data_IF_904058052491
#
_entry.id   IF_904058052491
#
_cell.length_a   1.000
_cell.length_b   1.000
_cell.length_c   1.000
_cell.angle_alpha   90.00
_cell.angle_beta   90.00
_cell.angle_gamma   90.00
#
_symmetry.space_group_name_H-M   'P 1'
#
loop_
_entity.id
_entity.type
_entity.pdbx_description
1 polymer ?
#
# COMPACT_ATOMS: atom_id res chain seq x y z
N UNK A 1 -7.38 5.90 -17.24
CA UNK A 1 -6.69 5.72 -17.87
C UNK A 1 -5.84 6.96 -18.42
N UNK A 2 -4.82 7.16 -18.85
CA UNK A 2 -4.25 8.36 -19.05
C UNK A 2 -4.57 7.96 -20.59
N UNK A 3 -3.97 8.96 -21.51
CA UNK A 3 -3.94 9.40 -22.41
C UNK A 3 -3.39 8.52 -23.98
N UNK A 4 -2.86 7.53 -23.24
CA UNK A 4 -2.13 6.36 -24.06
C UNK A 4 -2.66 4.78 -23.83
N UNK A 5 -3.91 5.04 -22.71
CA UNK A 5 -4.90 4.14 -22.47
C UNK A 5 -4.08 3.06 -21.07
N UNK A 6 -3.06 3.40 -20.48
CA UNK A 6 -2.75 2.83 -19.50
C UNK A 6 -3.31 3.26 -18.24
N UNK A 7 -3.25 2.25 -17.12
CA UNK A 7 -4.10 2.44 -16.00
C UNK A 7 -3.41 3.00 -15.20
N UNK A 8 -3.93 4.20 -14.35
CA UNK A 8 -3.07 4.65 -13.25
C UNK A 8 -4.12 4.81 -11.97
N UNK A 9 -2.83 3.79 -11.08
CA UNK A 9 -3.07 3.44 -10.05
C UNK A 9 -3.27 4.16 -8.81
N UNK A 10 -3.72 4.31 -8.08
CA UNK A 10 -3.78 4.91 -7.11
C UNK A 10 -3.62 4.66 -5.80
N UNK A 11 -2.63 4.68 -5.19
CA UNK A 11 -2.00 3.69 -3.33
C UNK A 11 -1.41 4.71 -2.24
N UNK A 12 -2.68 4.61 -1.56
CA UNK A 12 -2.54 5.43 0.29
C UNK A 12 -1.66 4.45 1.30
N UNK A 13 -0.86 4.64 1.56
CA UNK A 13 -0.62 3.61 2.07
C UNK A 13 -0.47 4.76 3.78
N UNK A 14 -1.80 4.26 4.29
CA UNK A 14 -1.71 4.80 5.34
C UNK A 14 -1.19 3.69 7.13
N UNK A 15 -1.08 4.19 7.81
CA UNK A 15 -0.69 4.07 9.22
C UNK A 15 -1.21 2.02 9.78
N UNK A 16 -2.49 2.64 9.37
CA UNK A 16 -3.47 1.28 9.60
C UNK A 16 -4.10 0.03 8.67
N UNK A 17 -4.21 1.53 7.49
CA UNK A 17 -4.77 0.88 6.22
C UNK A 17 -4.50 0.98 5.11
N UNK A 18 -4.13 0.46 3.87
CA UNK A 18 -3.84 0.60 2.57
C UNK A 18 -5.12 1.03 2.01
N UNK A 19 -5.35 1.49 1.28
CA UNK A 19 -6.38 2.18 0.32
C UNK A 19 -5.57 1.96 -1.15
N UNK A 20 -6.52 1.29 -2.08
CA UNK A 20 -5.70 1.55 -3.26
C UNK A 20 -6.98 1.33 -4.22
N UNK A 21 -6.71 1.49 -5.71
CA UNK A 21 -7.84 1.73 -6.58
C UNK A 21 -7.16 2.37 -8.04
N UNK A 22 -7.96 2.75 -8.99
CA UNK A 22 -7.62 3.41 -9.84
C UNK A 22 -8.21 4.86 -10.20
N UNK A 23 -7.23 5.79 -10.55
CA UNK A 23 -7.73 6.80 -10.80
C UNK A 23 -8.86 7.37 -11.74
N UNK A 24 -9.84 8.47 -11.41
CA UNK A 24 -11.18 8.36 -12.13
C UNK A 24 -12.36 7.48 -11.28
N UNK A 25 -12.11 6.51 -10.23
CA UNK A 25 -13.33 6.27 -9.77
C UNK A 25 -13.42 6.73 -8.31
N UNK A 26 -14.49 6.89 -8.15
CA UNK A 26 -15.49 7.80 -7.06
C UNK A 26 -14.98 6.91 -5.50
N UNK A 27 -14.51 5.77 -5.82
CA UNK A 27 -14.00 4.91 -4.20
C UNK A 27 -13.19 3.84 -4.15
N UNK A 28 -11.83 3.80 -3.30
CA UNK A 28 -11.46 3.00 -3.86
C UNK A 28 -11.57 1.00 -4.20
N UNK A 29 -11.03 0.63 -4.89
CA UNK A 29 -11.16 -0.72 -5.24
C UNK A 29 -11.27 -1.52 -3.99
N UNK A 30 -9.65 -1.36 -3.51
CA UNK A 30 -9.39 -2.38 -1.83
C UNK A 30 -9.31 -1.09 -1.06
N UNK A 31 -9.73 -1.92 0.29
CA UNK A 31 -9.26 -1.09 1.74
C UNK A 31 -9.00 -2.46 2.28
N UNK A 32 -7.82 -2.65 3.09
CA UNK A 32 -7.15 -3.84 3.92
C UNK A 32 -6.26 -3.52 5.65
N UNK A 33 -5.58 -4.20 6.14
CA UNK A 33 -4.70 -3.65 7.33
C UNK A 33 -3.49 -3.79 6.43
N UNK A 34 -3.07 -2.54 6.89
CA UNK A 34 -1.28 -2.32 6.69
C UNK A 34 -0.97 -3.18 7.57
N UNK A 35 -0.73 -4.25 7.45
CA UNK A 35 -0.18 -5.67 8.31
C UNK A 35 0.52 -6.89 7.50
N UNK A 36 1.82 -6.99 8.39
CA UNK A 36 1.92 -8.46 8.19
C UNK A 36 2.06 -9.39 9.67
N UNK A 37 1.92 -10.81 9.38
CA UNK A 37 1.92 -11.53 10.61
C UNK A 37 2.71 -12.81 9.94
N UNK A 38 3.56 -13.48 11.40
CA UNK A 38 4.13 -14.58 11.27
C UNK A 38 3.36 -15.54 12.32
N UNK A 39 3.51 -16.59 12.08
CA UNK A 39 3.41 -17.74 12.99
C UNK A 39 3.99 -17.33 14.57
N UNK A 40 2.89 -17.54 15.56
CA UNK A 40 3.88 -17.19 17.22
C UNK A 40 4.54 -18.51 17.04
N UNK A 41 3.99 -19.50 17.02
CA UNK A 41 4.53 -20.91 17.07
C UNK A 41 4.67 -22.09 15.72
N UNK A 42 6.37 -22.32 15.58
CA UNK A 42 6.37 -22.63 13.82
C UNK A 42 6.06 -23.99 14.03
N UNK A 43 5.59 -24.79 15.28
CA UNK A 43 5.55 -26.12 14.85
C UNK A 43 4.65 -26.43 14.87
N UNK A 44 3.19 -26.25 14.66
CA UNK A 44 1.90 -26.49 14.21
C UNK A 44 1.24 -25.92 13.21
N UNK A 45 1.59 -26.03 12.08
CA UNK A 45 0.91 -25.61 10.58
C UNK A 45 -0.18 -25.89 10.67
N UNK A 46 -1.36 -26.23 11.29
CA UNK A 46 -2.56 -26.67 11.55
C UNK A 46 -3.16 -26.46 12.89
N UNK A 47 -4.17 -25.69 13.16
CA UNK A 47 -5.21 -25.26 14.39
C UNK A 47 -6.73 -25.69 13.84
N UNK A 48 -7.08 -26.93 14.22
CA UNK A 48 -8.69 -26.68 13.48
C UNK A 48 -8.49 -26.71 11.96
N UNK A 49 -7.67 -27.67 11.32
CA UNK A 49 -8.23 -27.46 9.80
C UNK A 49 -7.59 -26.02 9.28
N UNK A 50 -7.35 -25.26 9.66
CA UNK A 50 -6.94 -23.70 8.98
C UNK A 50 -5.30 -24.22 9.29
N UNK A 51 -4.96 -23.95 8.10
CA UNK A 51 -3.65 -23.83 7.37
C UNK A 51 -2.84 -22.54 7.68
N UNK A 52 -1.77 -22.23 8.57
CA UNK A 52 -1.45 -20.77 8.93
C UNK A 52 0.37 -21.16 8.61
N UNK A 53 -0.08 -19.94 7.10
CA UNK A 53 1.00 -19.54 6.59
C UNK A 53 2.15 -18.93 7.29
N UNK A 54 3.95 -19.38 6.49
CA UNK A 54 4.73 -18.67 7.31
C UNK A 54 4.50 -17.08 7.24
N UNK A 55 4.09 -16.67 6.42
CA UNK A 55 3.63 -14.68 6.24
C UNK A 55 2.63 -14.55 5.67
N UNK A 56 1.64 -13.91 6.41
CA UNK A 56 0.25 -13.68 6.35
C UNK A 56 0.40 -11.86 5.99
N UNK A 57 -0.53 -11.74 5.23
CA UNK A 57 -0.72 -10.40 4.70
C UNK A 57 -2.35 -9.66 4.58
N UNK A 58 -2.49 -8.53 5.78
CA UNK A 58 -3.40 -7.73 5.27
C UNK A 58 -5.29 -8.35 5.98
N UNK A 59 -5.88 -8.83 4.97
CA UNK A 59 -7.03 -9.35 5.39
C UNK A 59 -6.91 -11.08 6.15
N UNK A 60 -6.12 -11.96 5.58
CA UNK A 60 -5.91 -12.53 6.15
C UNK A 60 -5.34 -12.67 7.43
N UNK A 61 -4.44 -12.05 7.63
CA UNK A 61 -3.01 -12.00 8.70
C UNK A 61 -3.99 -11.34 9.90
N UNK A 62 -5.00 -10.56 9.54
CA UNK A 62 -6.31 -9.81 10.58
C UNK A 62 -7.00 -11.09 11.06
N UNK A 63 -7.82 -11.96 10.37
CA UNK A 63 -8.20 -13.05 10.61
C UNK A 63 -7.88 -13.31 11.43
N UNK A 64 -6.21 -13.73 11.46
CA UNK A 64 -5.52 -14.88 12.11
C UNK A 64 -4.65 -14.38 13.53
N UNK A 65 -4.88 -13.17 13.58
CA UNK A 65 -4.24 -12.43 14.42
C UNK A 65 -4.17 -12.69 15.72
N UNK A 66 -4.58 -13.62 16.82
CA UNK A 66 -4.42 -14.21 18.01
C UNK A 66 -3.47 -15.25 17.38
N UNK A 67 -3.40 -15.94 16.47
CA UNK A 67 -2.01 -16.44 16.44
C UNK A 67 -0.47 -16.21 15.80
N UNK A 68 -0.56 -15.22 15.46
CA UNK A 68 0.21 -14.01 14.70
C UNK A 68 0.97 -13.06 15.48
N UNK A 69 2.60 -13.31 15.33
CA UNK A 69 3.21 -12.09 15.61
C UNK A 69 2.79 -10.79 14.45
N UNK A 70 2.04 -9.82 14.65
CA UNK A 70 1.53 -8.64 13.70
C UNK A 70 2.58 -7.56 13.74
N UNK A 71 2.96 -7.24 12.70
CA UNK A 71 4.06 -6.16 12.74
C UNK A 71 3.21 -5.03 11.46
N UNK A 72 3.06 -3.43 11.95
CA UNK A 72 2.36 -2.52 11.10
C UNK A 72 3.88 -2.06 10.03
N UNK A 73 4.53 -2.18 8.95
CA UNK A 73 5.14 -1.40 8.42
C UNK A 73 5.58 -0.32 7.73
N UNK A 74 4.18 0.32 8.64
CA UNK A 74 4.17 1.66 8.47
C UNK A 74 4.24 2.15 9.65
N UNK A 75 4.50 3.80 9.73
CA UNK A 75 4.05 4.86 11.01
C UNK A 75 4.53 6.48 11.02
N UNK A 76 3.50 6.62 11.13
CA UNK A 76 3.14 8.32 10.88
C UNK A 76 3.12 8.36 9.32
N UNK A 77 2.13 7.71 8.46
CA UNK A 77 2.42 7.49 7.15
C UNK A 77 3.58 7.40 6.46
N UNK A 78 5.04 7.29 6.83
CA UNK A 78 6.19 7.11 6.49
C UNK A 78 6.49 4.90 6.61
N UNK A 79 7.48 4.88 5.49
CA UNK A 79 7.44 3.06 5.84
C UNK A 79 8.92 3.04 6.50
N UNK A 80 8.80 2.04 7.91
CA UNK A 80 9.80 2.43 8.59
C UNK A 80 10.06 0.33 8.81
N UNK A 81 9.26 -0.28 8.61
CA UNK A 81 9.89 -1.98 7.84
C UNK A 81 9.53 -2.08 6.45
N UNK A 82 10.67 -1.67 5.42
CA UNK A 82 10.86 -2.33 3.99
C UNK A 82 10.76 -3.41 3.85
N UNK A 83 10.79 -4.43 4.18
CA UNK A 83 11.15 -5.34 3.88
C UNK A 83 9.45 -5.94 4.02
N UNK A 84 8.98 -5.60 4.85
CA UNK A 84 7.41 -5.91 5.90
C UNK A 84 6.38 -5.23 4.42
N UNK A 85 7.05 -3.90 4.30
CA UNK A 85 5.91 -2.88 3.18
C UNK A 85 6.06 -3.51 1.98
N UNK A 86 7.33 -4.05 1.37
CA UNK A 86 7.20 -5.61 0.37
C UNK A 86 5.98 -6.25 -0.01
N UNK A 87 5.78 -6.63 1.40
CA UNK A 87 5.04 -7.73 1.48
C UNK A 87 3.31 -7.25 1.20
N UNK A 88 3.51 -5.91 1.71
CA UNK A 88 1.79 -5.30 1.80
C UNK A 88 2.09 -5.08 0.29
N UNK A 89 3.00 -4.40 -0.67
CA UNK A 89 2.98 -3.88 -1.68
C UNK A 89 2.60 -5.33 -2.57
N UNK A 90 3.40 -6.28 -2.63
CA UNK A 90 2.94 -7.29 -3.71
C UNK A 90 1.51 -8.09 -3.07
N UNK A 91 1.14 -8.25 -2.37
CA UNK A 91 -0.01 -8.19 -1.34
C UNK A 91 -1.45 -7.27 -2.27
N UNK A 92 -0.85 -5.87 -2.86
CA UNK A 92 -1.59 -4.83 -3.34
C UNK A 92 -1.82 -4.85 -4.74
N UNK A 93 -0.53 -5.38 -5.41
CA UNK A 93 -0.29 -5.11 -6.87
C UNK A 93 -0.68 -6.51 -7.11
N UNK A 94 -0.56 -7.76 -6.60
CA UNK A 94 -0.83 -9.29 -6.78
C UNK A 94 -2.28 -9.49 -6.90
N UNK A 95 -2.39 -10.99 -7.05
CA UNK A 95 -3.57 -11.43 -7.49
C UNK A 95 -4.85 -11.22 -6.42
N UNK A 96 -4.56 -11.19 -5.43
CA UNK A 96 -5.37 -11.01 -3.89
C UNK A 96 -6.03 -9.71 -4.11
N UNK A 97 -5.57 -8.69 -4.91
CA UNK A 97 -6.01 -7.35 -4.30
C UNK A 97 -6.77 -6.62 -6.16
N UNK A 98 -5.43 -5.80 -6.57
CA UNK A 98 -5.58 -5.20 -7.96
C UNK A 98 -5.57 -5.90 -9.16
N UNK A 99 -4.28 -7.30 -9.10
CA UNK A 99 -4.35 -8.24 -9.95
C UNK A 99 -3.82 -7.22 -11.19
N UNK A 100 -2.93 -6.56 -11.11
CA UNK A 100 -2.06 -5.29 -12.06
C UNK A 100 -1.15 -6.04 -13.00
N UNK A 101 -0.59 -5.81 -13.82
CA UNK A 101 0.93 -5.54 -14.95
C UNK A 101 1.39 -4.34 -14.03
N UNK A 102 2.03 -4.29 -13.38
CA UNK A 102 2.90 -2.96 -13.09
C UNK A 102 3.39 -2.31 -14.24
N UNK A 103 4.49 -2.83 -15.17
CA UNK A 103 4.69 -2.11 -16.06
C UNK A 103 3.82 -1.37 -17.21
N UNK A 104 2.69 -1.95 -17.18
CA UNK A 104 1.39 -1.49 -18.12
C UNK A 104 1.11 -0.43 -17.31
N UNK A 105 1.27 0.17 -16.01
CA UNK A 105 0.62 0.74 -15.19
C UNK A 105 1.73 2.10 -14.81
N UNK A 106 0.70 3.05 -14.83
CA UNK A 106 1.57 4.21 -13.79
C UNK A 106 0.37 4.16 -12.22
N UNK A 107 0.98 4.85 -11.35
CA UNK A 107 1.53 4.87 -9.80
C UNK A 107 1.35 6.22 -9.24
N UNK A 108 0.41 6.49 -8.51
CA UNK A 108 0.16 7.55 -7.15
C UNK A 108 0.68 6.83 -6.30
N UNK A 109 1.01 7.47 -5.52
CA UNK A 109 1.29 7.03 -4.00
C UNK A 109 1.13 8.42 -3.15
N UNK A 110 1.00 8.21 -2.09
CA UNK A 110 0.67 9.32 -1.36
C UNK A 110 2.27 9.18 0.00
N UNK A 111 2.19 10.40 0.64
CA UNK A 111 3.29 10.76 1.75
C UNK A 111 2.57 11.78 2.53
N UNK A 112 3.23 11.83 3.91
CA UNK A 112 3.04 12.96 4.80
C UNK A 112 3.64 14.17 4.45
N UNK A 113 3.38 15.30 5.45
CA UNK A 113 4.08 16.58 4.81
C UNK A 113 5.64 15.99 5.23
N UNK A 114 6.47 16.88 5.20
CA UNK A 114 8.18 16.68 5.47
C UNK A 114 8.48 15.16 5.31
N UNK A 115 7.90 14.20 4.85
CA UNK A 115 8.45 12.55 4.58
C UNK A 115 10.02 13.51 4.36
N UNK A 116 10.71 12.37 5.12
CA UNK A 116 12.09 12.20 4.60
C UNK A 116 12.48 12.29 3.12
N UNK A 117 13.75 12.67 2.55
CA UNK A 117 14.12 12.42 0.83
C UNK A 117 14.61 11.25 0.68
N UNK A 118 15.22 10.44 1.82
CA UNK A 118 15.49 9.01 1.61
C UNK A 118 14.55 8.30 1.57
N UNK A 119 13.91 8.55 2.38
CA UNK A 119 12.31 7.59 2.23
C UNK A 119 11.34 7.68 0.92
N UNK A 120 11.49 8.92 0.73
CA UNK A 120 10.68 9.64 -0.78
C UNK A 120 12.05 8.45 -2.04
N UNK A 121 12.75 8.94 -1.95
CA UNK A 121 13.59 8.17 -2.74
C UNK A 121 13.77 6.72 -2.89
N UNK A 122 13.71 5.78 -1.99
CA UNK A 122 13.53 4.14 -1.87
C UNK A 122 11.99 3.80 -1.78
N UNK A 123 10.95 4.83 -1.92
CA UNK A 123 9.61 4.55 -2.66
C UNK A 123 10.02 4.80 -3.83
N UNK A 124 10.64 5.72 -4.28
CA UNK A 124 10.26 5.62 -5.79
C UNK A 124 11.53 4.38 -6.37
N UNK A 125 12.33 4.28 -6.54
CA UNK A 125 13.43 3.18 -6.20
C UNK A 125 12.52 1.68 -6.61
N UNK A 126 11.62 1.57 -5.17
CA UNK A 126 11.29 0.18 -5.16
C UNK A 126 10.10 0.22 -6.15
N UNK A 127 9.33 1.47 -6.64
CA UNK A 127 8.75 1.39 -7.66
C UNK A 127 9.28 1.14 -9.26
N UNK A 128 10.04 1.54 -9.47
CA UNK A 128 10.68 1.41 -10.80
C UNK A 128 11.57 -0.20 -10.52
N UNK A 129 11.99 -0.28 -9.77
CA UNK A 129 12.97 -1.55 -9.53
C UNK A 129 12.49 -2.54 -9.36
N UNK A 130 11.67 -3.19 -8.47
CA UNK A 130 10.94 -4.21 -7.98
C UNK A 130 10.15 -4.29 -8.89
N UNK A 131 8.67 -3.62 -9.05
CA UNK A 131 7.51 -3.38 -9.59
C UNK A 131 7.50 -3.00 -11.66
N UNK A 132 8.61 -2.45 -11.77
CA UNK A 132 8.78 -1.82 -12.92
C UNK A 132 7.10 -0.78 -13.94
N UNK A 133 6.73 -0.13 -12.47
CA UNK A 133 6.03 1.02 -13.16
C UNK A 133 6.66 1.45 -14.07
N UNK A 134 5.53 2.20 -15.22
CA UNK A 134 5.73 2.84 -15.91
C UNK A 134 6.35 4.78 -15.60
N UNK A 135 5.26 4.95 -14.65
CA UNK A 135 5.55 6.30 -13.83
C UNK A 135 5.52 6.00 -12.45
N UNK A 136 6.09 6.64 -11.94
CA UNK A 136 5.64 7.32 -10.39
C UNK A 136 5.26 8.57 -9.98
N UNK A 137 4.69 8.53 -9.53
CA UNK A 137 4.27 10.27 -8.53
C UNK A 137 3.65 9.90 -7.06
N UNK A 138 4.43 10.85 -6.06
CA UNK A 138 4.50 10.98 -4.63
C UNK A 138 3.69 12.24 -4.29
N UNK A 139 2.34 12.04 -4.09
CA UNK A 139 1.47 13.18 -3.43
C UNK A 139 1.39 13.39 -2.15
N UNK A 140 1.13 14.53 -1.39
CA UNK A 140 1.23 15.13 0.24
C UNK A 140 -0.26 14.77 0.10
N UNK A 141 -0.70 14.05 1.13
CA UNK A 141 -2.32 13.62 2.07
C UNK A 141 -2.57 14.44 1.33
N UNK A 142 -2.55 15.96 2.47
CA UNK A 142 -3.01 17.15 3.06
C UNK A 142 -3.56 17.82 1.67
N UNK A 143 -2.60 18.00 0.36
CA UNK A 143 -3.01 18.72 -0.63
C UNK A 143 -3.83 17.63 -1.55
N UNK A 144 -4.04 16.37 -1.69
CA UNK A 144 -5.28 15.42 -2.14
C UNK A 144 -6.56 15.99 -1.38
N UNK A 145 -6.30 15.90 -0.29
CA UNK A 145 -8.08 16.08 0.66
C UNK A 145 -8.31 17.57 -0.26
N UNK A 146 -7.99 18.73 0.07
CA UNK A 146 -7.69 20.00 -0.47
C UNK A 146 -8.42 20.11 -2.04
N UNK A 147 -8.03 19.40 -2.71
CA UNK A 147 -8.32 19.11 -4.05
C UNK A 147 -9.53 18.45 -4.09
N UNK A 148 -10.02 17.37 -3.51
CA UNK A 148 -10.85 16.75 -3.09
C UNK A 148 -12.54 17.68 -2.75
N UNK A 149 -11.91 18.68 -2.18
CA UNK A 149 -12.69 20.01 -1.65
C UNK A 149 -13.15 20.96 -2.19
N UNK A 150 -12.07 20.79 -3.59
CA UNK A 150 -12.09 21.61 -4.87
C UNK A 150 -11.65 22.78 -4.67
N UNK A 151 -11.06 23.03 -3.59
CA UNK A 151 -9.88 23.63 -2.98
C UNK A 151 -8.43 23.48 -4.27
N UNK A 152 -8.30 25.01 -5.42
CA UNK A 152 -7.06 24.82 -5.69
C UNK A 152 -5.72 25.17 -5.35
N UNK A 153 -5.53 26.09 -3.98
CA UNK A 153 -4.72 26.60 -3.28
C UNK A 153 -5.44 26.47 -1.68
N UNK A 154 -4.26 26.48 -0.51
CA UNK A 154 -4.22 26.42 0.38
C UNK A 154 -4.41 27.96 0.87
N UNK A 155 -5.39 28.63 0.41
CA UNK A 155 -6.06 30.16 0.69
C UNK A 155 -5.56 30.60 1.85
N UNK A 156 -4.87 31.74 2.27
CA UNK A 156 -4.76 32.20 3.65
C UNK A 156 -6.67 32.17 3.98
N UNK A 157 -6.73 31.53 5.08
CA UNK A 157 -7.50 32.00 6.07
C UNK A 157 -7.01 32.48 7.06
#
# INVERSE_FOLDING_TARGET
MDSQGRKVIVCDNGTGFVKCGYAGSNFPAHIFPSLVGRPIIRAANRIDDIEVKDLMVGDEASKLRSMLEVNYPMENGMVRNWEDMLHVWDYTFGAEKLNIEPEKCKILLTEPPMNPHRNREKMIEVMFEKYGFDSAYIAIQAVLTLYAQGLLTGGKF
#
